data_IF_048075054457
#
_entry.id   IF_048075054457
#
_cell.length_a   1.000
_cell.length_b   1.000
_cell.length_c   1.000
_cell.angle_alpha   90.00
_cell.angle_beta   90.00
_cell.angle_gamma   90.00
#
_symmetry.space_group_name_H-M   'P 1'
#
loop_
_entity.id
_entity.type
_entity.pdbx_description
1 polymer ?
#
# COMPACT_ATOMS: atom_id res chain seq x y z
N UNK A 1 2.02 -13.41 -11.17
CA UNK A 1 1.05 -13.24 -11.95
C UNK A 1 0.25 -11.66 -11.37
N UNK A 2 0.71 -10.53 -11.71
CA UNK A 2 -0.17 -9.17 -11.02
C UNK A 2 -1.56 -9.22 -11.98
N UNK A 3 -2.38 -9.42 -11.38
CA UNK A 3 -3.89 -9.15 -11.93
C UNK A 3 -4.35 -7.87 -12.64
N UNK A 4 -3.51 -7.02 -11.98
CA UNK A 4 -3.71 -5.69 -12.55
C UNK A 4 -2.85 -5.38 -13.99
N UNK A 5 -2.69 -6.34 -14.54
CA UNK A 5 -1.34 -6.00 -15.67
C UNK A 5 -1.79 -6.17 -16.89
N UNK A 6 -3.58 -6.66 -17.06
CA UNK A 6 -3.97 -6.80 -17.84
C UNK A 6 -4.94 -5.92 -18.54
N UNK A 7 -5.24 -4.71 -17.62
CA UNK A 7 -6.89 -4.37 -17.56
C UNK A 7 -6.58 -3.08 -17.95
N UNK A 8 -7.47 -2.73 -19.14
CA UNK A 8 -7.42 -1.02 -19.90
C UNK A 8 -8.47 -0.20 -19.03
N UNK A 9 -8.21 1.03 -18.92
CA UNK A 9 -9.08 1.77 -18.50
C UNK A 9 -9.60 2.28 -17.26
N UNK A 10 -10.15 3.02 -16.46
CA UNK A 10 -11.08 3.30 -15.28
C UNK A 10 -10.83 2.14 -14.28
N UNK A 11 -10.67 0.94 -15.08
CA UNK A 11 -10.61 -0.09 -13.57
C UNK A 11 -9.58 -0.12 -13.14
N UNK A 12 -8.49 -0.07 -14.07
CA UNK A 12 -7.37 -0.13 -13.60
C UNK A 12 -6.66 0.59 -13.19
N UNK A 13 -7.19 2.40 -13.12
CA UNK A 13 -7.15 3.16 -11.91
C UNK A 13 -7.81 2.60 -10.90
N UNK A 14 -9.07 2.04 -10.91
CA UNK A 14 -9.83 1.44 -9.50
C UNK A 14 -8.50 0.51 -8.77
N UNK A 15 -8.27 -0.52 -9.60
CA UNK A 15 -7.19 -1.52 -9.01
C UNK A 15 -5.91 -0.68 -8.13
N UNK A 16 -5.45 0.69 -8.81
CA UNK A 16 -4.61 1.16 -8.10
C UNK A 16 -4.88 1.49 -6.90
N UNK A 17 -6.43 2.46 -7.00
CA UNK A 17 -6.91 2.86 -6.31
C UNK A 17 -7.06 2.40 -4.17
N UNK A 18 -7.47 0.67 -4.77
CA UNK A 18 -7.77 0.08 -4.01
C UNK A 18 -6.35 -0.13 -3.20
N UNK A 19 -5.27 -0.78 -3.90
CA UNK A 19 -3.92 -0.91 -4.17
C UNK A 19 -3.21 0.01 -2.69
N UNK A 20 -3.57 1.20 -3.20
CA UNK A 20 -3.12 2.33 -2.76
C UNK A 20 -3.61 2.39 -1.17
N UNK A 21 -5.13 1.95 -0.80
CA UNK A 21 -6.24 2.30 0.29
C UNK A 21 -5.27 0.85 1.57
N UNK A 22 -5.42 -0.18 0.38
CA UNK A 22 -4.90 -1.44 1.42
C UNK A 22 -3.38 -1.36 1.73
N UNK A 23 -2.63 -0.95 1.25
CA UNK A 23 -1.38 -0.57 1.62
C UNK A 23 -0.88 0.88 2.86
N UNK A 24 -2.12 1.72 2.67
CA UNK A 24 -2.23 2.40 3.95
C UNK A 24 -2.34 1.86 5.10
N UNK A 25 -3.47 1.06 4.99
CA UNK A 25 -4.54 0.25 6.08
C UNK A 25 -3.46 -0.50 6.56
N UNK A 26 -2.90 -1.51 5.85
CA UNK A 26 -1.50 -2.52 6.47
C UNK A 26 -0.65 -1.51 7.49
N UNK A 27 -0.34 -0.86 7.29
CA UNK A 27 0.97 0.05 7.76
C UNK A 27 0.42 0.72 8.96
N UNK A 28 -0.72 1.37 8.62
CA UNK A 28 -1.55 1.73 10.15
C UNK A 28 -2.28 0.54 11.21
N UNK A 29 -2.16 -0.31 10.54
CA UNK A 29 -2.31 -1.73 11.04
C UNK A 29 -0.96 -2.26 11.53
N UNK A 30 0.03 -2.30 11.30
CA UNK A 30 1.16 -2.72 11.91
C UNK A 30 1.40 -1.78 13.05
N UNK A 31 1.57 -0.56 12.70
CA UNK A 31 1.68 0.85 14.22
C UNK A 31 0.46 0.45 15.42
N UNK A 32 -0.40 0.64 14.96
CA UNK A 32 -1.35 -0.16 16.10
C UNK A 32 -1.19 -1.56 16.91
N UNK A 33 -1.18 -2.34 15.88
CA UNK A 33 -0.46 -3.61 16.12
C UNK A 33 1.03 -3.35 17.83
N UNK A 34 1.66 -2.71 17.04
CA UNK A 34 3.22 -2.10 17.55
C UNK A 34 2.92 -1.26 18.62
N UNK A 35 1.86 -0.61 18.87
CA UNK A 35 1.25 0.26 19.88
C UNK A 35 0.63 -0.87 20.96
N UNK A 36 0.13 -1.54 21.08
CA UNK A 36 -0.37 -2.43 21.66
C UNK A 36 0.60 -3.43 22.14
N UNK A 37 1.73 -4.00 21.90
CA UNK A 37 2.74 -4.55 22.12
C UNK A 37 2.73 -6.03 21.14
N UNK A 38 1.73 -5.87 20.68
CA UNK A 38 1.47 -7.52 19.90
C UNK A 38 2.70 -7.81 18.75
N UNK A 39 3.59 -6.83 17.98
CA UNK A 39 4.09 -7.34 17.63
C UNK A 39 5.53 -5.80 18.05
N UNK A 40 6.91 -6.01 17.17
CA UNK A 40 7.51 -5.07 17.51
C UNK A 40 7.33 -3.96 16.71
N UNK A 41 8.22 -2.39 17.02
CA UNK A 41 7.72 -1.35 16.17
C UNK A 41 7.97 -1.95 14.63
N UNK A 42 7.72 -1.56 13.51
CA UNK A 42 7.90 -1.12 12.59
C UNK A 42 9.26 -0.92 12.26
N UNK A 43 10.95 -1.09 11.73
CA UNK A 43 11.62 -0.52 11.29
C UNK A 43 11.39 0.18 10.18
N UNK A 44 12.63 1.37 10.10
CA UNK A 44 12.69 2.76 9.28
C UNK A 44 12.89 2.30 7.67
N UNK A 45 13.13 0.40 7.83
CA UNK A 45 13.00 0.54 6.09
C UNK A 45 11.90 0.27 6.04
N UNK A 46 11.31 -0.74 6.52
CA UNK A 46 9.93 -1.05 6.54
C UNK A 46 8.83 0.02 5.99
N UNK A 47 8.93 1.20 6.68
CA UNK A 47 8.09 2.46 6.59
C UNK A 47 8.56 2.82 5.38
N UNK A 48 9.93 2.96 5.07
CA UNK A 48 9.88 3.60 3.70
C UNK A 48 9.68 2.83 2.35
N UNK A 49 9.23 1.39 2.71
CA UNK A 49 9.10 0.53 1.51
C UNK A 49 7.86 0.68 1.08
N UNK A 50 7.07 0.64 2.79
CA UNK A 50 5.84 1.33 2.44
C UNK A 50 5.35 2.05 1.49
N UNK A 51 6.13 3.60 2.03
CA UNK A 51 6.27 4.95 1.35
C UNK A 51 6.56 4.97 -0.08
N UNK A 52 7.41 4.09 -0.72
CA UNK A 52 7.71 3.71 -2.09
C UNK A 52 6.30 2.84 -2.88
N UNK A 53 5.76 1.96 -1.87
CA UNK A 53 5.04 1.70 -2.54
C UNK A 53 3.70 2.48 -2.82
N UNK A 54 3.15 3.55 -1.41
CA UNK A 54 2.17 4.04 -1.56
C UNK A 54 2.85 5.03 -2.92
N UNK A 55 3.37 5.58 -2.75
CA UNK A 55 4.22 6.87 -4.13
C UNK A 55 3.65 6.07 -5.07
N UNK A 56 3.89 4.76 -5.24
CA UNK A 56 4.26 4.13 -6.94
C UNK A 56 2.87 3.94 -7.05
N UNK A 57 1.92 3.53 -6.38
CA UNK A 57 0.28 3.49 -6.41
C UNK A 57 -0.15 4.80 -6.83
N UNK A 58 -0.02 5.74 -5.87
CA UNK A 58 -0.62 7.16 -6.55
C UNK A 58 -0.32 7.23 -7.67
N UNK A 59 0.73 7.00 -8.31
CA UNK A 59 1.37 7.90 -9.19
C UNK A 59 0.80 7.24 -10.49
N UNK A 60 0.26 5.86 -10.40
CA UNK A 60 -0.56 5.03 -11.20
C UNK A 60 -1.67 5.32 -11.11
N UNK A 61 -2.30 5.09 -10.15
CA UNK A 61 -4.40 5.88 -9.83
C UNK A 61 -4.15 6.77 -10.51
N UNK A 62 -3.07 7.93 -11.40
CA UNK A 62 -4.10 8.73 -11.84
C UNK A 62 -3.53 9.22 -12.90
N UNK A 63 -2.39 8.24 -13.59
CA UNK A 63 -2.70 7.97 -14.69
C UNK A 63 -3.19 7.16 -15.66
#
# INVERSE_FOLDING_TARGET
MSEGGAQRGARRNSHYSIALGSAREALSALRTAAAWGYVAEPSADIVDRFDKVTATLYVNARR
#
